data_IF_440045519555
#
_entry.id   IF_440045519555
#
_cell.length_a   1.000
_cell.length_b   1.000
_cell.length_c   1.000
_cell.angle_alpha   90.00
_cell.angle_beta   90.00
_cell.angle_gamma   90.00
#
_symmetry.space_group_name_H-M   'P 1'
#
loop_
_entity.id
_entity.type
_entity.pdbx_description
1 polymer ?
#
# COMPACT_ATOMS: atom_id res chain seq x y z
N UNK A 1 8.16 -0.89 13.37
CA UNK A 1 7.29 0.56 12.88
C UNK A 1 8.82 1.13 12.15
N UNK A 2 8.52 1.35 10.81
CA UNK A 2 8.61 2.56 10.26
C UNK A 2 7.70 3.61 9.95
N UNK A 3 8.20 4.87 10.38
CA UNK A 3 7.68 5.70 10.13
C UNK A 3 8.07 7.33 8.76
N UNK A 4 7.43 7.93 8.62
CA UNK A 4 7.44 9.03 7.45
C UNK A 4 9.14 9.87 7.47
N UNK A 5 9.36 9.65 8.87
CA UNK A 5 11.30 9.88 8.81
C UNK A 5 12.65 8.88 8.98
N UNK A 6 11.71 7.62 8.63
CA UNK A 6 12.61 6.65 9.12
C UNK A 6 13.40 6.40 8.18
N UNK A 7 13.15 6.77 6.94
CA UNK A 7 13.90 6.67 5.35
C UNK A 7 13.81 8.16 4.84
N UNK A 8 15.20 8.75 4.12
CA UNK A 8 15.08 9.74 3.41
C UNK A 8 14.06 10.09 2.37
N UNK A 9 13.29 8.97 1.83
CA UNK A 9 12.61 8.60 0.54
C UNK A 9 11.23 8.21 1.30
N UNK A 10 10.23 8.41 0.88
CA UNK A 10 8.77 8.72 1.41
C UNK A 10 7.36 8.55 0.27
N UNK A 11 7.10 8.11 0.49
CA UNK A 11 5.60 7.69 -0.41
C UNK A 11 5.53 8.86 -1.43
N UNK A 12 5.32 8.87 -2.89
CA UNK A 12 5.22 7.96 -3.81
C UNK A 12 6.31 6.89 -3.96
N UNK A 13 7.41 7.15 -3.32
CA UNK A 13 8.55 6.24 -3.60
C UNK A 13 8.38 4.54 -2.87
N UNK A 14 9.11 3.47 -3.68
CA UNK A 14 9.47 2.38 -3.19
C UNK A 14 9.92 2.14 -2.74
N UNK A 15 10.82 2.44 -1.66
CA UNK A 15 12.40 2.15 -1.15
C UNK A 15 11.62 1.94 0.91
N UNK A 16 10.41 2.69 0.69
CA UNK A 16 9.86 2.48 2.18
C UNK A 16 9.27 0.77 2.33
N UNK A 17 8.62 0.65 0.85
CA UNK A 17 8.14 -0.80 0.69
C UNK A 17 8.90 -2.22 0.78
N UNK A 18 9.91 -1.55 0.20
CA UNK A 18 10.76 -2.38 -0.03
C UNK A 18 11.74 -2.79 1.40
N UNK A 19 12.20 -1.68 1.59
CA UNK A 19 12.79 -2.16 3.18
C UNK A 19 12.65 -2.68 3.85
N UNK A 20 10.33 -2.27 4.19
CA UNK A 20 9.92 -3.03 5.28
C UNK A 20 9.76 -4.77 4.62
N UNK A 21 9.51 -4.94 3.44
CA UNK A 21 10.11 -6.16 2.68
C UNK A 21 11.00 -7.23 2.97
N UNK A 22 12.11 -6.49 2.82
CA UNK A 22 13.47 -6.71 3.30
C UNK A 22 13.92 -7.28 4.87
N UNK A 23 13.47 -6.12 5.38
CA UNK A 23 13.35 -6.33 7.08
C UNK A 23 12.82 -7.49 7.81
N UNK A 24 11.22 -7.90 6.92
CA UNK A 24 10.70 -9.15 7.27
C UNK A 24 11.67 -10.18 6.67
N UNK A 25 12.05 -10.29 5.96
CA UNK A 25 12.90 -11.45 4.84
C UNK A 25 11.90 -11.88 4.31
N UNK A 26 11.03 -10.74 3.49
CA UNK A 26 9.64 -11.29 2.36
C UNK A 26 10.15 -10.88 1.38
N UNK A 27 9.20 -11.13 0.28
CA UNK A 27 9.04 -10.74 -1.03
C UNK A 27 8.19 -9.72 -1.11
N UNK A 28 8.21 -8.52 -2.12
CA UNK A 28 7.21 -7.97 -1.74
C UNK A 28 5.94 -8.44 -2.08
N UNK A 29 5.71 -9.52 -3.27
CA UNK A 29 4.31 -9.93 -3.52
C UNK A 29 4.04 -10.86 -1.99
N UNK A 30 5.12 -11.37 -1.21
CA UNK A 30 4.28 -11.34 -0.38
C UNK A 30 3.82 -10.76 0.58
N UNK A 31 3.79 -9.22 0.81
CA UNK A 31 3.08 -8.41 1.60
C UNK A 31 2.34 -8.01 0.78
N UNK A 32 1.35 -7.31 1.25
CA UNK A 32 -0.13 -6.44 1.23
C UNK A 32 0.54 -4.65 1.83
N UNK A 33 0.22 -3.98 0.72
CA UNK A 33 -0.35 -2.78 1.11
C UNK A 33 -1.52 -2.73 1.21
N UNK A 34 -1.67 -1.70 2.27
CA UNK A 34 -3.23 -0.95 2.31
C UNK A 34 -3.35 0.15 2.56
N UNK A 35 -4.00 0.73 1.94
CA UNK A 35 -3.86 2.87 1.84
C UNK A 35 -4.81 3.22 1.42
N UNK A 36 -5.31 4.66 1.12
CA UNK A 36 -6.37 5.31 1.07
C UNK A 36 -5.86 6.51 0.37
N UNK A 37 -4.71 6.80 -0.29
CA UNK A 37 -4.22 7.75 -0.92
C UNK A 37 -3.61 7.73 -2.22
N UNK A 38 -3.19 8.15 -3.39
CA UNK A 38 -2.64 8.08 -4.23
C UNK A 38 -1.14 8.15 -4.04
N UNK A 39 -0.86 8.13 -3.13
CA UNK A 39 0.38 8.03 -2.62
C UNK A 39 1.02 7.11 -2.26
N UNK A 40 -0.23 6.39 -1.33
CA UNK A 40 0.25 4.67 -1.43
C UNK A 40 -0.06 3.77 -2.66
N UNK A 41 -1.22 4.20 -3.57
CA UNK A 41 -0.83 3.13 -4.83
C UNK A 41 0.76 3.34 -5.53
N UNK A 42 1.08 4.79 -5.44
CA UNK A 42 1.83 4.82 -6.52
C UNK A 42 3.24 3.83 -6.14
N UNK A 43 3.46 4.19 -4.70
CA UNK A 43 4.01 3.67 -4.06
C UNK A 43 4.08 2.06 -3.67
N UNK A 44 3.03 1.19 -3.85
CA UNK A 44 2.65 -0.26 -4.38
C UNK A 44 2.96 -0.60 -5.27
N UNK A 45 2.64 0.06 -6.38
CA UNK A 45 2.95 -0.14 -7.87
C UNK A 45 4.57 -0.05 -8.23
N UNK A 46 5.00 1.00 -7.98
CA UNK A 46 6.57 1.13 -7.92
C UNK A 46 7.31 0.05 -7.58
N UNK A 47 6.67 -0.63 -6.02
CA UNK A 47 7.60 -1.96 -5.15
C UNK A 47 6.92 -2.82 -6.02
N UNK A 48 6.06 -3.23 -7.24
CA UNK A 48 5.89 -4.15 -7.16
C UNK A 48 4.60 -5.05 -6.35
N UNK A 49 4.01 -4.72 -5.20
CA UNK A 49 2.97 -4.75 -3.81
C UNK A 49 2.15 -4.86 -4.41
N UNK A 50 1.44 -6.04 -4.02
CA UNK A 50 -0.12 -6.18 -3.74
C UNK A 50 -0.89 -4.77 -3.08
N UNK A 51 -1.89 -4.71 -3.44
CA UNK A 51 -2.27 -3.31 -2.62
C UNK A 51 -4.02 -3.40 -2.53
N UNK A 52 -4.27 -3.62 -1.73
CA UNK A 52 -5.73 -2.89 -1.50
C UNK A 52 -5.75 -1.63 -1.14
N UNK A 53 -7.00 -0.96 -1.42
CA UNK A 53 -7.39 0.34 -1.23
C UNK A 53 -8.39 0.24 0.12
N UNK A 54 -8.69 1.92 1.23
CA UNK A 54 -9.22 1.34 1.47
C UNK A 54 -10.14 2.97 1.61
N UNK A 55 -11.93 3.10 1.11
CA UNK A 55 -12.71 4.10 0.36
C UNK A 55 -12.86 5.05 1.72
N UNK A 56 -12.97 5.10 2.93
CA UNK A 56 -13.15 5.36 4.39
C UNK A 56 -12.04 6.56 4.64
N UNK A 57 -10.80 6.90 3.79
CA UNK A 57 -9.90 7.31 4.55
C UNK A 57 -9.89 8.81 3.39
N UNK A 58 -8.54 9.25 3.12
CA UNK A 58 -8.68 10.61 2.73
C UNK A 58 -8.09 10.59 0.98
N UNK A 59 -9.13 10.48 0.32
CA UNK A 59 -9.07 10.15 -1.07
C UNK A 59 -8.68 11.51 -1.90
N UNK A 60 -8.81 12.59 -1.17
CA UNK A 60 -8.63 14.20 -2.13
C UNK A 60 -9.10 13.76 -3.27
N UNK A 61 -10.38 13.32 -3.88
CA UNK A 61 -10.59 12.77 -4.81
C UNK A 61 -9.71 12.46 -5.89
N UNK A 62 -8.90 11.52 -5.48
CA UNK A 62 -8.59 10.07 -6.27
C UNK A 62 -9.07 9.23 -6.19
N UNK A 63 -9.61 8.48 -7.79
CA UNK A 63 -10.54 7.57 -8.07
C UNK A 63 -9.51 6.01 -7.76
N UNK A 64 -9.88 5.56 -6.40
CA UNK A 64 -9.94 4.65 -5.92
C UNK A 64 -9.66 3.03 -7.26
N UNK A 65 -10.83 3.20 -8.17
CA UNK A 65 -10.96 2.14 -9.14
C UNK A 65 -9.51 2.39 -10.28
N UNK A 66 -9.34 3.64 -10.01
CA UNK A 66 -7.31 3.87 -11.38
C UNK A 66 -6.54 2.93 -10.49
N UNK A 67 -6.54 2.70 -8.84
CA UNK A 67 -5.52 2.44 -8.54
C UNK A 67 -4.57 1.06 -8.60
N UNK A 68 -5.11 0.32 -9.61
CA UNK A 68 -5.23 -0.96 -9.73
C UNK A 68 -4.94 -1.86 -8.36
N UNK A 69 -5.45 -1.93 -7.61
CA UNK A 69 -5.56 -2.53 -6.37
C UNK A 69 -6.10 -3.49 -6.50
N UNK A 70 -5.60 -4.73 -6.20
CA UNK A 70 -6.70 -6.25 -6.05
C UNK A 70 -8.01 -6.30 -5.49
N UNK A 71 -7.96 -5.02 -4.57
CA UNK A 71 -9.28 -4.97 -3.52
C UNK A 71 -9.09 -3.70 -3.07
N UNK A 72 -10.45 -3.69 -2.94
CA UNK A 72 -11.23 -2.17 -2.78
C UNK A 72 -11.81 -2.65 -1.73
N UNK A 73 -11.76 -2.12 -0.52
CA UNK A 73 -12.26 -2.83 1.66
C UNK A 73 -13.12 -0.92 1.72
N UNK A 74 -14.69 -1.73 2.53
CA UNK A 74 -14.69 -0.59 3.44
C UNK A 74 -14.74 -0.73 4.91
N UNK A 75 -13.77 -2.09 5.11
CA UNK A 75 -13.93 -2.61 6.21
C UNK A 75 -12.52 -3.41 6.36
N UNK A 76 -11.71 -3.39 7.69
CA UNK A 76 -10.62 -3.72 7.45
C UNK A 76 -10.67 -5.48 7.60
N UNK A 77 -11.80 -6.25 8.53
CA UNK A 77 -12.01 -7.27 8.77
C UNK A 77 -12.72 -7.73 6.93
N UNK A 78 -12.88 -7.11 6.16
CA UNK A 78 -12.56 -7.85 4.47
C UNK A 78 -11.87 -8.69 4.31
N UNK A 79 -10.29 -8.02 4.70
CA UNK A 79 -8.75 -8.75 4.31
C UNK A 79 -8.67 -9.82 4.41
N UNK A 80 -9.91 -10.54 5.78
CA UNK A 80 -9.73 -11.57 5.79
C UNK A 80 -10.08 -12.73 5.09
N UNK A 81 -10.64 -11.99 4.05
CA UNK A 81 -11.71 -13.04 3.25
C UNK A 81 -10.62 -12.91 2.10
N UNK A 82 -9.61 -12.28 1.60
CA UNK A 82 -8.58 -12.37 0.23
C UNK A 82 -8.03 -13.37 0.28
N UNK A 83 -7.95 -13.87 -0.62
CA UNK A 83 -6.55 -14.99 -1.14
C UNK A 83 -5.35 -14.88 -1.70
#
# INVERSE_FOLDING_TARGET
MLGGDSLPQRKPDAAPLLHLAKQFGRTPQQCLMVGDSATDAAAANAAAMPLAMVRYGYLRGFDVQSAGAMAIIDDMRQLLALK
#
